data_IF_320972298374
#
_entry.id   IF_320972298374
#
_cell.length_a   1.000
_cell.length_b   1.000
_cell.length_c   1.000
_cell.angle_alpha   90.00
_cell.angle_beta   90.00
_cell.angle_gamma   90.00
#
_symmetry.space_group_name_H-M   'P 1'
#
loop_
_entity.id
_entity.type
_entity.pdbx_description
1 polymer ?
#
# COMPACT_ATOMS: atom_id res chain seq x y z
N UNK A 1 -4.29 -0.35 -20.39
CA UNK A 1 -3.12 -1.43 -20.83
C UNK A 1 -1.77 -1.57 -19.62
N UNK A 2 -2.03 -2.89 -19.42
CA UNK A 2 -0.84 -2.97 -17.84
C UNK A 2 0.50 -2.74 -17.94
N UNK A 3 0.54 -2.33 -19.49
CA UNK A 3 2.37 -1.56 -19.79
C UNK A 3 3.66 -2.95 -19.18
N UNK A 4 3.58 -4.15 -19.20
CA UNK A 4 4.05 -5.25 -18.83
C UNK A 4 4.41 -5.53 -20.76
N UNK A 5 5.34 -6.01 -21.11
CA UNK A 5 5.58 -6.55 -22.14
C UNK A 5 4.98 -7.78 -22.48
N UNK A 6 4.53 -7.20 -23.30
CA UNK A 6 3.44 -8.44 -24.37
C UNK A 6 3.57 -9.95 -24.65
N UNK A 7 4.73 -10.65 -24.05
CA UNK A 7 4.72 -11.71 -23.41
C UNK A 7 4.64 -12.09 -22.03
N UNK A 8 4.71 -11.28 -20.87
CA UNK A 8 3.74 -11.38 -19.89
C UNK A 8 2.38 -10.32 -19.06
N UNK A 9 2.15 -10.13 -20.27
CA UNK A 9 0.75 -9.43 -20.35
C UNK A 9 0.07 -9.82 -19.22
N UNK A 10 -0.82 -9.19 -18.38
CA UNK A 10 -2.01 -9.73 -17.35
C UNK A 10 -3.03 -9.11 -18.02
N UNK A 11 -3.52 -8.08 -19.03
CA UNK A 11 -4.61 -7.88 -19.15
C UNK A 11 -5.56 -8.02 -19.55
N UNK A 12 -5.42 -9.59 -19.86
CA UNK A 12 -6.79 -10.46 -20.56
C UNK A 12 -6.83 -11.23 -18.99
N UNK A 13 -6.01 -11.11 -18.53
CA UNK A 13 -6.57 -12.04 -16.89
C UNK A 13 -6.95 -11.10 -15.70
N UNK A 14 -6.92 -9.69 -16.07
CA UNK A 14 -7.12 -8.91 -14.88
C UNK A 14 -8.63 -8.54 -15.04
N UNK A 15 -9.17 -9.12 -13.83
CA UNK A 15 -10.36 -8.75 -13.31
C UNK A 15 -10.80 -7.68 -12.22
N UNK A 16 -11.21 -6.42 -12.50
CA UNK A 16 -11.39 -5.73 -11.49
C UNK A 16 -12.70 -6.08 -10.32
N UNK A 17 -12.37 -5.55 -9.45
CA UNK A 17 -13.09 -6.32 -7.86
C UNK A 17 -13.41 -4.96 -7.66
N UNK A 18 -14.83 -5.32 -6.56
CA UNK A 18 -15.16 -3.89 -5.49
C UNK A 18 -14.70 -4.19 -3.85
N UNK A 19 -13.91 -3.39 -3.71
CA UNK A 19 -13.86 -3.63 -1.97
C UNK A 19 -14.27 -2.97 -1.84
N UNK A 20 -15.03 -2.90 -0.22
CA UNK A 20 -14.75 -1.58 0.51
C UNK A 20 -13.70 -0.59 0.76
N UNK A 21 -12.52 -1.67 1.59
CA UNK A 21 -11.17 -1.19 1.59
C UNK A 21 -10.58 -0.38 0.19
N UNK A 22 -10.05 0.93 0.69
CA UNK A 22 -9.24 1.81 -0.75
C UNK A 22 -7.62 1.53 -0.28
N UNK A 23 -7.12 1.35 -1.18
CA UNK A 23 -5.34 1.75 -1.00
C UNK A 23 -5.15 2.99 -1.55
N UNK A 24 -4.22 3.61 -1.12
CA UNK A 24 -3.49 4.91 -1.07
C UNK A 24 -2.59 4.96 -1.32
N UNK A 25 -1.56 4.70 -2.71
CA UNK A 25 -0.44 4.32 -2.90
C UNK A 25 0.58 5.63 -2.96
N UNK A 26 1.48 6.24 -2.36
CA UNK A 26 2.77 7.31 -2.25
C UNK A 26 4.00 6.53 -2.56
N UNK A 27 4.43 6.65 -4.11
CA UNK A 27 5.12 6.85 -4.64
C UNK A 27 6.57 7.64 -4.50
N UNK A 28 8.24 6.80 -4.52
CA UNK A 28 8.73 7.65 -4.19
C UNK A 28 9.11 8.20 -5.82
N UNK A 29 9.75 9.20 -5.85
CA UNK A 29 10.21 10.36 -6.95
C UNK A 29 11.14 9.60 -8.19
N UNK A 30 11.93 8.65 -7.83
CA UNK A 30 12.41 8.12 -8.92
C UNK A 30 11.61 6.48 -9.68
N UNK A 31 10.16 6.46 -8.83
CA UNK A 31 9.56 5.34 -9.78
C UNK A 31 8.10 6.12 -9.76
N UNK A 32 8.35 6.88 -11.23
CA UNK A 32 6.68 7.19 -11.73
C UNK A 32 6.42 5.71 -12.19
N UNK A 33 4.99 5.14 -12.08
CA UNK A 33 4.33 3.90 -12.76
C UNK A 33 4.66 3.60 -13.33
N UNK A 34 6.33 2.87 -13.01
CA UNK A 34 6.61 2.01 -14.05
C UNK A 34 5.69 0.68 -14.37
N UNK A 35 5.67 0.12 -15.36
CA UNK A 35 5.19 -0.83 -16.06
C UNK A 35 4.86 -1.84 -14.82
N UNK A 36 6.34 -2.40 -14.27
CA UNK A 36 6.41 -3.72 -13.27
C UNK A 36 6.32 -3.26 -11.88
N UNK A 37 5.87 -2.29 -11.44
CA UNK A 37 5.19 -2.01 -10.00
C UNK A 37 4.23 -2.73 -9.89
N UNK A 38 4.22 -3.38 -8.57
CA UNK A 38 2.68 -4.12 -8.15
C UNK A 38 1.72 -3.33 -7.66
N UNK A 39 1.99 -2.47 -6.95
CA UNK A 39 1.16 -1.02 -7.35
C UNK A 39 0.36 -0.98 -8.58
N UNK A 40 0.72 -0.77 -9.16
CA UNK A 40 -0.35 -0.36 -10.78
C UNK A 40 -1.31 -1.83 -11.18
N UNK A 41 -0.94 -3.44 -10.70
CA UNK A 41 -1.33 -4.14 -10.16
C UNK A 41 -3.05 -3.82 -8.92
N UNK A 42 -2.60 -3.70 -7.94
CA UNK A 42 -3.40 -3.23 -7.44
C UNK A 42 -4.69 -1.97 -7.75
N UNK A 43 -3.97 -0.88 -8.49
CA UNK A 43 -4.94 0.42 -9.34
C UNK A 43 -5.46 -0.70 -10.23
N UNK A 44 -4.93 -1.72 -11.05
CA UNK A 44 -5.33 -2.23 -12.39
C UNK A 44 -6.82 -2.93 -11.93
N UNK A 45 -6.54 -3.82 -10.30
CA UNK A 45 -7.60 -4.63 -10.10
C UNK A 45 -8.93 -3.65 -9.00
N UNK A 46 -8.26 -2.46 -8.35
CA UNK A 46 -9.48 -2.50 -7.63
C UNK A 46 -9.19 -0.74 -7.80
N UNK A 47 -9.92 -0.32 -8.95
CA UNK A 47 -10.28 0.64 -9.67
C UNK A 47 -10.58 2.06 -8.51
N UNK A 48 -10.60 1.75 -7.28
CA UNK A 48 -10.80 3.03 -6.34
C UNK A 48 -9.22 3.49 -5.57
N UNK A 49 -8.36 2.57 -6.04
CA UNK A 49 -7.11 2.49 -5.60
C UNK A 49 -6.54 4.32 -6.39
N UNK A 50 -6.21 5.50 -5.34
CA UNK A 50 -5.44 6.48 -5.27
C UNK A 50 -3.82 6.12 -5.61
N UNK A 51 -3.37 7.11 -5.92
CA UNK A 51 -1.35 6.98 -6.71
C UNK A 51 -1.12 8.52 -6.70
N UNK A 52 -0.39 8.84 -5.64
CA UNK A 52 0.30 10.26 -5.83
C UNK A 52 1.57 10.19 -5.36
N UNK A 53 2.33 10.90 -6.26
CA UNK A 53 4.01 11.31 -6.06
C UNK A 53 4.12 11.63 -4.77
N UNK A 54 5.36 11.53 -3.72
CA UNK A 54 5.88 11.53 -2.77
C UNK A 54 6.76 12.72 -3.00
N UNK A 55 6.43 14.07 -2.26
CA UNK A 55 7.23 14.70 -1.68
C UNK A 55 7.48 15.38 -0.90
N UNK A 56 8.49 15.30 -0.17
CA UNK A 56 8.76 15.82 1.42
C UNK A 56 8.23 17.07 1.78
N UNK A 57 8.38 18.24 0.98
CA UNK A 57 8.42 19.26 1.49
C UNK A 57 7.03 20.01 0.67
N UNK A 58 6.51 19.11 -0.71
CA UNK A 58 5.18 20.05 -0.78
C UNK A 58 4.22 18.63 -1.49
N UNK A 59 3.30 17.80 -0.25
CA UNK A 59 2.88 16.61 -0.70
C UNK A 59 1.69 17.38 -1.46
N UNK A 60 1.33 16.29 -1.91
CA UNK A 60 0.47 16.56 -3.06
C UNK A 60 -1.22 17.12 -2.39
N UNK A 61 -1.95 17.72 -2.34
CA UNK A 61 -3.10 18.28 -1.80
C UNK A 61 -4.30 17.37 -1.46
N UNK A 62 -4.63 16.58 -2.69
CA UNK A 62 -5.37 15.82 -2.99
C UNK A 62 -5.02 14.48 -2.20
N UNK A 63 -3.51 14.29 -1.93
CA UNK A 63 -2.94 12.90 -0.58
C UNK A 63 -4.15 13.36 0.21
N UNK A 64 -3.66 15.03 0.96
CA UNK A 64 -3.82 15.30 2.24
C UNK A 64 -5.48 15.08 2.52
N UNK A 65 -5.99 15.37 1.87
CA UNK A 65 -7.41 15.26 1.99
C UNK A 65 -7.79 13.98 1.81
N UNK A 66 -7.51 13.14 1.18
CA UNK A 66 -8.01 12.06 1.42
C UNK A 66 -7.49 11.22 2.37
N UNK A 67 -6.07 11.33 3.18
CA UNK A 67 -5.70 10.97 4.28
C UNK A 67 -6.72 11.23 5.59
N UNK A 68 -7.11 12.73 5.30
CA UNK A 68 -7.62 13.96 6.60
C UNK A 68 -9.32 13.19 5.90
N UNK A 69 -9.96 12.12 5.47
CA UNK A 69 -11.25 12.61 4.64
C UNK A 69 -11.72 11.37 5.93
N UNK A 70 -12.98 11.97 6.94
CA UNK A 70 -13.63 11.85 7.89
C UNK A 70 -14.82 10.33 7.17
N UNK A 71 -14.46 10.02 5.88
CA UNK A 71 -14.93 9.03 5.48
C UNK A 71 -14.57 7.75 5.64
N UNK A 72 -13.50 7.90 5.83
CA UNK A 72 -12.13 6.41 6.08
C UNK A 72 -11.51 6.03 7.41
N UNK A 73 -11.11 5.22 7.76
CA UNK A 73 -9.59 4.93 8.52
C UNK A 73 -8.44 4.87 8.12
N UNK A 74 -7.86 6.00 7.85
CA UNK A 74 -6.59 5.67 7.16
C UNK A 74 -5.10 4.97 8.16
N UNK A 75 -4.46 4.25 7.31
CA UNK A 75 -3.64 3.61 8.22
C UNK A 75 -2.35 3.39 7.69
N UNK A 76 -1.24 3.64 8.33
CA UNK A 76 -0.21 3.23 7.78
C UNK A 76 0.60 2.13 7.69
N UNK A 77 0.88 1.50 6.13
CA UNK A 77 0.80 -0.20 6.19
C UNK A 77 2.89 -0.14 5.90
N UNK A 78 3.05 -0.81 7.40
CA UNK A 78 4.77 -0.67 7.42
C UNK A 78 4.76 -1.64 9.06
N UNK A 79 5.72 -1.84 9.03
CA UNK A 79 6.54 -3.02 10.03
C UNK A 79 6.37 -2.70 11.40
N UNK A 80 5.54 -3.18 12.35
CA UNK A 80 5.30 -2.66 13.86
C UNK A 80 7.02 -1.92 14.88
N UNK A 81 7.97 -2.43 14.05
CA UNK A 81 8.76 -2.38 14.66
C UNK A 81 9.53 -0.90 13.97
N UNK A 82 8.84 -0.43 13.43
CA UNK A 82 9.37 1.20 13.10
C UNK A 82 8.16 2.46 13.71
N UNK A 83 7.01 2.00 13.88
CA UNK A 83 6.12 2.82 14.34
C UNK A 83 6.64 3.47 15.86
N UNK A 84 7.43 3.46 16.50
CA UNK A 84 7.71 3.77 17.62
C UNK A 84 6.95 3.38 18.94
N UNK A 85 7.24 3.95 20.22
CA UNK A 85 6.57 3.82 21.16
C UNK A 85 4.88 4.39 21.33
N UNK A 86 4.92 5.40 20.64
CA UNK A 86 3.44 6.14 20.88
C UNK A 86 2.47 6.10 19.98
N UNK A 87 3.15 5.42 18.60
CA UNK A 87 2.27 5.33 17.78
C UNK A 87 1.78 4.15 17.99
N UNK A 88 0.22 4.20 17.46
CA UNK A 88 -0.74 2.45 17.99
C UNK A 88 -0.52 1.71 16.60
N UNK A 89 0.21 0.57 17.11
CA UNK A 89 0.19 -0.80 15.96
C UNK A 89 -0.75 -1.58 16.16
N UNK A 90 -1.44 -1.51 14.92
CA UNK A 90 -2.84 -2.46 14.65
C UNK A 90 -2.37 -3.89 13.88
N UNK A 91 -2.84 -4.92 13.82
CA UNK A 91 -2.85 -6.22 13.11
C UNK A 91 -4.30 -6.00 12.75
N UNK A 92 -5.27 -5.47 12.70
CA UNK A 92 -6.45 -5.62 12.10
C UNK A 92 -6.54 -4.49 11.78
N UNK A 93 -7.87 -4.24 10.80
CA UNK A 93 -8.74 -2.81 10.89
C UNK A 93 -9.57 -2.75 11.81
N UNK A 94 -9.68 -1.59 12.18
CA UNK A 94 -11.00 -1.73 13.07
C UNK A 94 -11.71 -1.35 12.68
N UNK A 95 -13.25 -2.19 13.20
CA UNK A 95 -14.64 -1.79 12.58
C UNK A 95 -15.15 -0.38 12.34
N UNK A 96 -15.91 -0.60 12.02
CA UNK A 96 -17.32 0.90 11.11
C UNK A 96 -16.97 1.74 9.91
N UNK A 97 -16.03 2.08 9.62
CA UNK A 97 -15.93 2.66 8.05
C UNK A 97 -14.46 2.17 7.78
N UNK A 98 -14.92 2.02 6.11
CA UNK A 98 -13.81 1.83 5.51
C UNK A 98 -12.70 1.87 5.38
N UNK A 99 -11.30 0.48 5.50
CA UNK A 99 -9.99 1.18 5.69
C UNK A 99 -9.77 2.09 4.60
N UNK A 100 -8.51 2.96 4.97
CA UNK A 100 -7.57 3.62 3.85
C UNK A 100 -5.72 2.97 3.91
N UNK A 101 -5.88 2.01 3.11
CA UNK A 101 -4.21 1.32 3.65
C UNK A 101 -3.05 2.59 2.57
N UNK A 102 -2.47 3.11 3.19
CA UNK A 102 -1.43 3.99 2.56
C UNK A 102 -0.29 3.53 2.38
N UNK A 103 0.26 2.94 1.18
CA UNK A 103 1.52 1.86 1.08
C UNK A 103 2.15 2.73 0.53
N UNK A 104 3.19 2.58 1.04
CA UNK A 104 4.96 3.66 0.39
C UNK A 104 5.39 2.76 -0.61
N UNK A 105 4.99 2.97 -1.91
CA UNK A 105 6.13 2.59 -3.03
C UNK A 105 7.05 2.78 -3.41
N UNK A 106 8.17 1.86 -2.92
CA UNK A 106 9.65 2.49 -3.59
C UNK A 106 10.55 1.20 -2.70
N UNK A 107 11.92 1.28 -2.99
CA UNK A 107 12.38 0.32 -2.42
C UNK A 107 12.62 0.25 -0.75
N UNK A 108 12.70 -0.39 -0.42
CA UNK A 108 12.90 -0.37 0.87
C UNK A 108 13.49 0.86 1.76
N UNK A 109 14.63 1.17 1.44
CA UNK A 109 15.41 2.41 2.03
C UNK A 109 14.65 3.76 1.39
N UNK A 110 13.41 3.99 0.65
CA UNK A 110 13.39 4.65 0.33
C UNK A 110 11.63 4.98 0.67
N UNK A 111 11.68 3.82 1.02
CA UNK A 111 10.12 3.17 2.23
C UNK A 111 10.09 3.91 3.36
N UNK A 112 11.23 3.63 3.90
CA UNK A 112 11.72 4.04 5.37
C UNK A 112 11.79 5.51 5.09
N UNK A 113 12.48 6.13 3.98
CA UNK A 113 12.74 8.01 4.32
C UNK A 113 11.23 7.99 3.97
N UNK A 114 10.16 7.70 2.79
CA UNK A 114 9.11 8.56 3.20
C UNK A 114 8.16 8.22 4.43
N UNK A 115 8.41 7.17 5.46
CA UNK A 115 7.52 7.04 6.06
C UNK A 115 8.38 7.68 7.01
N UNK A 116 9.40 8.15 7.95
CA UNK A 116 10.35 9.39 8.65
C UNK A 116 10.20 10.16 8.02
N UNK A 117 9.60 11.09 7.18
CA UNK A 117 10.04 12.28 6.17
C UNK A 117 8.88 12.61 5.76
N UNK A 118 7.21 12.23 6.37
CA UNK A 118 6.12 12.38 6.11
C UNK A 118 5.35 13.13 6.95
N UNK A 119 5.62 13.95 7.50
CA UNK A 119 4.60 14.48 9.27
C UNK A 119 3.64 14.06 9.29
N UNK A 120 2.46 14.56 7.98
CA UNK A 120 1.46 13.81 7.88
C UNK A 120 0.78 12.73 7.98
N UNK A 121 2.11 11.90 8.33
CA UNK A 121 1.67 10.22 8.21
C UNK A 121 1.92 10.10 9.69
N UNK A 122 2.28 10.45 10.80
CA UNK A 122 2.86 10.39 11.60
C UNK A 122 1.71 10.11 13.49
N UNK A 123 0.35 10.98 12.86
CA UNK A 123 -0.66 10.73 13.51
C UNK A 123 -2.08 9.61 13.11
N UNK A 124 -1.40 8.91 12.27
CA UNK A 124 -1.98 7.60 11.71
C UNK A 124 -1.28 6.52 12.08
N UNK A 125 -2.47 5.69 13.01
CA UNK A 125 -1.71 3.96 13.00
C UNK A 125 -0.80 3.58 12.36
N UNK A 126 -0.23 2.59 12.41
CA UNK A 126 0.60 2.05 11.81
C UNK A 126 -0.44 0.13 11.60
N UNK A 127 -0.59 -0.17 10.51
CA UNK A 127 -1.03 -1.54 10.45
C UNK A 127 0.44 -2.32 9.62
N UNK A 128 0.70 -3.39 11.11
CA UNK A 128 1.72 -4.30 10.14
C UNK A 128 1.34 -5.59 9.97
N UNK A 129 1.76 -6.21 9.03
CA UNK A 129 0.63 -7.20 8.61
C UNK A 129 2.19 -8.62 9.04
N UNK A 130 1.63 -9.78 9.65
CA UNK A 130 2.74 -11.00 9.36
C UNK A 130 2.86 -11.51 8.01
N UNK A 131 3.54 -11.22 6.80
CA UNK A 131 3.09 -12.28 5.90
C UNK A 131 4.05 -13.43 5.75
N UNK A 132 4.38 -13.92 7.20
CA UNK A 132 4.31 -15.43 7.25
C UNK A 132 3.41 -16.55 7.06
N UNK A 133 2.46 -15.66 7.27
CA UNK A 133 0.89 -16.25 7.43
C UNK A 133 0.11 -16.47 6.20
N UNK A 134 0.68 -15.82 4.86
CA UNK A 134 0.06 -15.31 3.78
C UNK A 134 1.23 -15.97 2.49
N UNK A 135 1.70 -16.70 2.71
CA UNK A 135 2.68 -17.40 1.95
C UNK A 135 2.33 -18.26 0.29
N UNK A 136 1.34 -18.10 0.27
CA UNK A 136 0.27 -18.59 -0.95
C UNK A 136 0.89 -18.32 -2.52
N UNK A 137 1.51 -16.83 -2.39
CA UNK A 137 1.49 -16.22 -3.19
C UNK A 137 3.41 -15.38 -3.34
N UNK A 138 4.05 -16.51 -4.07
CA UNK A 138 5.39 -16.19 -4.27
C UNK A 138 5.73 -15.39 -5.85
N UNK A 139 5.47 -14.12 -5.89
CA UNK A 139 6.16 -13.11 -7.15
C UNK A 139 7.27 -12.97 -6.91
N UNK A 140 8.45 -14.13 -7.22
CA UNK A 140 9.88 -14.14 -7.88
C UNK A 140 10.60 -14.30 -5.89
N UNK A 141 11.80 -15.19 -6.71
CA UNK A 141 12.77 -15.61 -5.82
C UNK A 141 13.13 -14.53 -4.51
N UNK A 142 12.70 -14.93 -3.07
CA UNK A 142 12.59 -13.90 -2.09
C UNK A 142 13.78 -12.98 -1.68
N UNK A 143 13.82 -12.03 -2.40
CA UNK A 143 14.97 -10.73 -2.21
C UNK A 143 14.86 -10.63 -0.07
N UNK A 144 15.41 -11.63 0.35
CA UNK A 144 15.71 -11.87 2.29
C UNK A 144 14.37 -12.24 2.55
N UNK A 145 14.49 -12.65 4.05
CA UNK A 145 13.27 -13.03 5.14
C UNK A 145 12.45 -11.77 4.99
N UNK A 146 10.96 -11.27 4.55
CA UNK A 146 10.79 -10.19 5.04
C UNK A 146 10.54 -9.16 3.90
N UNK A 147 11.37 -9.56 2.88
CA UNK A 147 10.16 -8.02 1.74
C UNK A 147 9.88 -9.25 0.88
N UNK A 148 8.40 -8.20 0.74
CA UNK A 148 7.16 -9.04 0.28
C UNK A 148 6.84 -7.77 -0.84
N UNK A 149 5.97 -8.22 -2.00
CA UNK A 149 5.91 -6.93 -3.25
C UNK A 149 4.57 -6.44 -2.88
N UNK A 150 4.45 -5.22 -3.21
CA UNK A 150 3.00 -4.46 -2.62
C UNK A 150 1.82 -5.37 -3.14
N UNK A 151 1.91 -6.35 -3.77
CA UNK A 151 0.71 -6.96 -3.99
C UNK A 151 0.56 -8.17 -3.08
N UNK A 152 1.23 -8.84 -2.79
CA UNK A 152 1.27 -9.20 -0.98
C UNK A 152 1.01 -9.12 -0.09
N UNK A 153 0.76 -7.98 -0.21
CA UNK A 153 0.87 -7.22 1.10
C UNK A 153 -1.22 -6.54 0.97
N UNK A 154 -1.27 -6.23 0.06
CA UNK A 154 -2.55 -5.78 -0.45
C UNK A 154 -3.79 -7.03 -0.25
N UNK A 155 -3.01 -8.01 -0.69
CA UNK A 155 -3.95 -8.91 -0.73
C UNK A 155 -4.38 -9.79 0.58
N UNK A 156 -3.12 -9.84 2.10
CA UNK A 156 -3.26 -9.93 3.41
C UNK A 156 -4.00 -8.68 3.54
N UNK A 157 -4.16 -7.57 3.54
CA UNK A 157 -4.68 -6.60 3.97
C UNK A 157 -6.44 -6.89 4.03
N UNK A 158 -6.85 -6.93 1.87
CA UNK A 158 -8.01 -7.42 2.04
C UNK A 158 -8.62 -8.69 2.88
N UNK A 159 -7.90 -9.44 2.95
CA UNK A 159 -8.11 -10.54 4.01
C UNK A 159 -8.68 -10.14 4.80
N UNK A 160 -7.55 -9.65 5.92
CA UNK A 160 -7.93 -9.05 7.39
C UNK A 160 -8.81 -7.97 7.71
N UNK A 161 -9.36 -7.62 6.63
CA UNK A 161 -10.22 -6.45 6.43
C UNK A 161 -11.82 -7.32 5.82
N UNK A 162 -11.49 -8.40 5.57
CA UNK A 162 -13.41 -9.49 5.21
C UNK A 162 -13.38 -9.32 3.83
N UNK A 163 -12.71 -8.23 3.03
CA UNK A 163 -12.88 -8.04 1.44
C UNK A 163 -12.31 -8.98 0.64
N UNK A 164 -13.09 -9.88 0.31
CA UNK A 164 -12.58 -10.93 -0.62
C UNK A 164 -13.03 -10.94 -2.20
#
# INVERSE_FOLDING_TARGET
RCLLPLKVCLCETLAPSEAKSRFCLVMFDTEPMKPSNTGRLIADILPNTAAFQWSRTEPPQALLDLVASPDYQPMVVFPASYAGEQRQVLTAPPSGKPPLFIMLDGTWTEARKMFRKSPYLDALPVISVDLSRVSAYRLREAHADGQYCTAEVAIALLDLAGDT
#
